data_IF_766794792285
#
_entry.id   IF_766794792285
#
_cell.length_a   1.000
_cell.length_b   1.000
_cell.length_c   1.000
_cell.angle_alpha   90.00
_cell.angle_beta   90.00
_cell.angle_gamma   90.00
#
_symmetry.space_group_name_H-M   'P 1'
#
loop_
_entity.id
_entity.type
_entity.pdbx_description
1 polymer ?
#
# COMPACT_ATOMS: atom_id res chain seq x y z
N UNK A 1 28.25 -7.89 6.98
CA UNK A 1 26.85 -7.67 7.89
C UNK A 1 25.75 -8.60 7.58
N UNK A 2 25.58 -9.83 8.02
CA UNK A 2 24.15 -10.49 7.08
C UNK A 2 22.71 -9.38 7.57
N UNK A 3 22.30 -9.66 6.44
CA UNK A 3 20.79 -8.73 6.32
C UNK A 3 20.07 -9.84 6.95
N UNK A 4 19.01 -10.27 8.02
CA UNK A 4 18.61 -10.80 8.54
C UNK A 4 17.36 -9.78 7.68
N UNK A 5 16.46 -11.05 6.88
CA UNK A 5 15.34 -10.84 6.77
C UNK A 5 14.46 -11.53 6.79
N UNK A 6 13.73 -11.56 7.73
CA UNK A 6 12.17 -12.02 8.11
C UNK A 6 11.10 -12.11 7.60
N UNK A 7 10.56 -12.62 6.83
CA UNK A 7 9.70 -12.67 6.13
C UNK A 7 8.43 -12.97 6.92
N UNK A 8 7.16 -12.22 7.67
CA UNK A 8 6.13 -12.46 8.13
C UNK A 8 5.09 -12.53 7.07
N UNK A 9 4.66 -14.00 6.93
CA UNK A 9 3.62 -13.93 5.99
C UNK A 9 2.36 -13.95 6.98
N UNK A 10 1.64 -12.99 6.63
CA UNK A 10 0.10 -12.94 7.47
C UNK A 10 -0.54 -13.51 6.74
N UNK A 11 -1.13 -14.78 7.00
CA UNK A 11 -2.79 -15.34 6.11
C UNK A 11 -3.61 -14.46 6.55
N UNK A 12 -4.32 -13.74 5.46
CA UNK A 12 -5.22 -12.26 5.68
C UNK A 12 -6.86 -13.43 4.92
N UNK A 13 -7.54 -13.74 5.19
CA UNK A 13 -8.61 -13.86 4.76
C UNK A 13 -8.88 -13.21 3.83
N UNK A 14 -8.95 -13.00 2.33
CA UNK A 14 -9.10 -12.84 1.19
C UNK A 14 -9.31 -13.21 -0.55
N UNK A 15 -10.43 -12.75 -1.00
CA UNK A 15 -10.37 -13.17 -2.41
C UNK A 15 -10.75 -14.40 -2.82
N UNK A 16 -11.24 -14.73 -4.10
CA UNK A 16 -11.29 -16.10 -4.74
C UNK A 16 -9.66 -17.05 -4.99
N UNK A 17 -8.90 -16.30 -4.59
CA UNK A 17 -7.79 -16.79 -4.37
C UNK A 17 -7.86 -17.74 -2.84
N UNK A 18 -7.25 -18.87 -3.44
CA UNK A 18 -6.98 -20.22 -2.35
C UNK A 18 -6.71 -20.03 -1.60
N UNK A 19 -4.97 -18.81 -1.13
CA UNK A 19 -4.50 -18.32 -0.16
C UNK A 19 -3.77 -17.28 -0.22
N UNK A 20 -4.96 -15.92 -0.03
CA UNK A 20 -4.62 -14.77 -0.45
C UNK A 20 -3.06 -13.70 1.12
N UNK A 21 -2.13 -13.53 0.84
CA UNK A 21 -1.34 -13.06 1.74
C UNK A 21 -1.05 -11.74 1.71
N UNK A 22 -1.06 -11.19 2.43
CA UNK A 22 0.14 -9.64 2.78
C UNK A 22 1.71 -9.98 3.17
N UNK A 23 2.41 -9.15 3.14
CA UNK A 23 3.67 -9.51 3.72
C UNK A 23 4.14 -7.75 4.32
N UNK A 24 4.65 -8.70 5.27
CA UNK A 24 5.84 -7.70 5.74
C UNK A 24 7.20 -8.41 6.07
N UNK A 25 7.94 -7.27 5.72
CA UNK A 25 9.46 -7.26 5.50
C UNK A 25 10.35 -6.58 6.31
N UNK A 26 11.14 -7.52 7.17
CA UNK A 26 11.77 -7.03 8.71
C UNK A 26 13.57 -7.29 7.89
N UNK A 27 14.31 -6.19 8.91
CA UNK A 27 15.78 -6.13 8.28
C UNK A 27 16.10 -4.88 9.23
N UNK A 28 17.14 -4.84 9.74
CA UNK A 28 17.83 -3.66 10.08
C UNK A 28 17.02 -2.63 11.01
N UNK A 29 16.19 -3.12 11.73
CA UNK A 29 15.76 -2.29 12.87
C UNK A 29 14.35 -1.45 11.49
N UNK A 30 13.77 -1.92 10.33
CA UNK A 30 13.02 -1.09 9.10
C UNK A 30 11.83 -2.45 9.34
N UNK A 31 11.03 -2.14 8.96
CA UNK A 31 9.17 -2.98 8.67
C UNK A 31 9.05 -2.58 7.32
N UNK A 32 8.35 -2.94 6.43
CA UNK A 32 7.96 -2.38 5.16
C UNK A 32 6.88 -3.72 5.45
N UNK A 33 5.66 -2.98 5.01
CA UNK A 33 4.13 -3.38 4.62
C UNK A 33 3.93 -3.58 3.79
N UNK A 34 3.10 -4.70 2.98
CA UNK A 34 2.70 -4.85 1.48
C UNK A 34 1.26 -5.43 1.88
N UNK A 35 0.39 -4.28 1.90
CA UNK A 35 -1.41 -4.62 1.70
C UNK A 35 -2.24 -4.49 1.03
N UNK A 36 -2.13 -5.32 -0.19
CA UNK A 36 -2.73 -5.12 -1.12
C UNK A 36 -3.48 -6.26 -1.37
N UNK A 37 -4.79 -6.03 -2.27
CA UNK A 37 -5.98 -7.52 -2.59
C UNK A 37 -6.50 -7.46 -0.62
N UNK A 38 -6.91 -6.51 -0.14
CA UNK A 38 -7.62 -6.41 1.14
C UNK A 38 -8.93 -5.86 1.24
N UNK A 39 -10.36 -7.02 1.63
CA UNK A 39 -11.48 -6.61 1.82
C UNK A 39 -11.75 -5.67 2.79
N UNK A 40 -11.24 -5.63 3.99
CA UNK A 40 -11.08 -5.56 5.44
C UNK A 40 -9.66 -5.24 5.93
N UNK A 41 -9.54 -4.16 6.87
CA UNK A 41 -8.57 -3.99 7.83
C UNK A 41 -8.96 -5.04 9.35
N UNK A 42 -8.77 -6.15 9.07
CA UNK A 42 -8.82 -7.24 9.92
C UNK A 42 -7.85 -7.28 11.05
N UNK A 43 -7.90 -7.80 12.24
CA UNK A 43 -6.75 -7.13 13.24
C UNK A 43 -5.57 -7.78 13.05
N UNK A 44 -5.22 -8.78 12.19
CA UNK A 44 -4.18 -9.32 11.38
C UNK A 44 -3.67 -8.09 10.97
N UNK A 45 -4.08 -7.73 9.66
CA UNK A 45 -3.88 -5.97 8.60
C UNK A 45 -3.38 -4.99 10.18
N UNK A 46 -4.44 -4.85 10.77
CA UNK A 46 -4.21 -3.40 11.93
C UNK A 46 -2.97 -4.04 12.95
N UNK A 47 -2.46 -5.38 13.64
CA UNK A 47 -1.57 -5.53 14.31
C UNK A 47 0.10 -5.59 13.56
N UNK A 48 0.24 -5.84 11.93
CA UNK A 48 1.25 -5.77 11.51
C UNK A 48 1.39 -4.09 10.60
N UNK A 49 0.81 -3.68 10.45
CA UNK A 49 0.43 -2.37 9.91
C UNK A 49 1.18 -1.44 11.21
N UNK A 50 0.64 -1.34 12.08
CA UNK A 50 1.31 -1.04 13.53
C UNK A 50 2.66 -1.02 13.70
N UNK A 51 3.41 -1.85 12.95
CA UNK A 51 4.71 -1.99 13.11
C UNK A 51 5.54 -1.54 12.10
N UNK A 52 5.17 -1.07 10.87
CA UNK A 52 5.82 -0.88 9.71
C UNK A 52 6.09 0.83 9.66
N UNK A 53 7.32 0.49 9.04
CA UNK A 53 8.18 2.03 8.86
C UNK A 53 7.23 2.88 7.66
N UNK A 54 7.73 1.95 6.54
CA UNK A 54 7.12 2.24 5.34
C UNK A 54 5.69 1.11 5.14
N UNK A 55 4.86 2.00 4.66
CA UNK A 55 3.69 0.42 3.35
C UNK A 55 3.35 0.84 2.39
N UNK A 56 2.86 -0.47 1.50
CA UNK A 56 2.24 -0.52 0.53
C UNK A 56 0.69 -0.35 0.78
N UNK A 57 -0.27 0.33 0.64
CA UNK A 57 -1.61 0.41 0.94
C UNK A 57 -2.31 0.24 0.09
N UNK A 58 -3.71 -0.22 0.01
CA UNK A 58 -4.45 -0.77 -1.01
C UNK A 58 -5.48 0.56 -0.74
N UNK A 59 -5.80 1.40 -2.06
CA UNK A 59 -6.79 2.49 -2.15
C UNK A 59 -7.23 2.36 -2.91
N UNK A 60 -8.16 1.28 -3.59
CA UNK A 60 -8.41 0.75 -5.15
C UNK A 60 -9.26 1.88 -5.67
N UNK A 61 -10.81 1.69 -4.50
CA UNK A 61 -11.88 2.41 -5.51
C UNK A 61 -12.34 3.98 -4.74
N UNK A 62 -12.71 4.72 -4.99
CA UNK A 62 -13.70 5.85 -4.45
C UNK A 62 -15.01 5.05 -4.71
N UNK A 63 -15.37 5.58 -3.25
CA UNK A 63 -17.27 4.43 -2.97
C UNK A 63 -18.21 5.52 -4.00
N UNK A 64 -18.30 6.80 -4.61
CA UNK A 64 -19.35 7.66 -5.31
C UNK A 64 -18.93 7.35 -6.92
N UNK A 65 -17.55 6.94 -7.06
CA UNK A 65 -17.52 6.57 -8.25
C UNK A 65 -17.34 5.25 -9.27
N UNK A 66 -17.28 4.42 -7.70
CA UNK A 66 -18.34 2.68 -8.03
C UNK A 66 -19.35 2.92 -7.97
N UNK A 67 -20.11 3.79 -7.05
CA UNK A 67 -21.49 3.26 -7.57
C UNK A 67 -21.96 3.74 -8.32
N UNK A 68 -21.57 5.07 -9.07
CA UNK A 68 -22.07 5.90 -10.21
C UNK A 68 -21.35 4.92 -11.45
N UNK A 69 -20.72 4.05 -11.44
CA UNK A 69 -19.34 3.58 -12.22
C UNK A 69 -20.37 2.98 -13.24
N UNK A 70 -19.87 1.70 -14.13
CA UNK A 70 -20.39 1.33 -15.66
C UNK A 70 -20.57 -0.41 -15.15
N UNK A 71 -20.07 -0.34 -13.69
CA UNK A 71 -19.72 -1.89 -13.07
C UNK A 71 -21.31 -2.67 -12.85
N UNK A 72 -21.53 -3.90 -13.61
CA UNK A 72 -22.67 -4.53 -12.86
C UNK A 72 -22.79 -5.10 -11.57
N UNK A 73 -24.03 -4.64 -10.82
CA UNK A 73 -24.19 -4.42 -9.47
C UNK A 73 -23.75 -5.66 -8.77
N UNK A 74 -23.51 -7.25 -9.59
CA UNK A 74 -22.90 -8.45 -8.63
C UNK A 74 -21.54 -7.81 -8.53
N UNK A 75 -21.12 -7.10 -9.61
CA UNK A 75 -19.46 -6.68 -9.21
C UNK A 75 -19.00 -5.91 -8.45
N UNK A 76 -19.89 -4.72 -8.08
CA UNK A 76 -20.08 -3.45 -7.31
C UNK A 76 -20.15 -4.57 -5.57
N UNK A 77 -21.09 -5.33 -5.59
CA UNK A 77 -21.12 -5.89 -4.56
C UNK A 77 -19.75 -6.63 -4.25
N UNK A 78 -19.39 -7.40 -5.00
CA UNK A 78 -17.93 -8.42 -5.02
C UNK A 78 -16.77 -7.27 -4.43
N UNK A 79 -16.68 -6.18 -5.18
CA UNK A 79 -15.44 -4.72 -5.08
C UNK A 79 -15.73 -4.65 -3.46
N UNK A 80 -17.15 -4.35 -2.78
CA UNK A 80 -17.46 -3.52 -1.95
C UNK A 80 -17.53 -4.65 -0.30
N UNK A 81 -17.17 -6.12 -0.68
CA UNK A 81 -17.77 -7.02 0.29
C UNK A 81 -16.03 -7.31 1.01
N UNK A 82 -15.87 -7.91 2.40
CA UNK A 82 -14.96 -7.97 3.29
C UNK A 82 -13.63 -9.03 1.96
N UNK A 83 -14.33 -10.08 1.27
CA UNK A 83 -13.49 -10.39 0.14
C UNK A 83 -13.18 -9.57 -1.42
N UNK A 84 -13.36 -8.63 -0.70
CA UNK A 84 -13.34 -7.54 -2.55
C UNK A 84 -12.15 -6.80 -1.79
N UNK A 85 -11.94 -5.40 -1.80
CA UNK A 85 -11.23 -4.30 -2.13
C UNK A 85 -11.19 -3.49 -1.08
N UNK A 86 -10.14 -2.48 -0.60
CA UNK A 86 -9.94 -1.03 0.25
C UNK A 86 -10.60 -0.28 -0.38
N UNK A 87 -11.61 0.56 0.10
CA UNK A 87 -11.79 2.20 -0.08
C UNK A 87 -10.38 3.13 -0.43
N UNK A 88 -11.23 4.33 -0.64
CA UNK A 88 -10.14 5.19 -0.47
C UNK A 88 -10.17 5.43 1.08
N UNK A 89 -11.67 5.44 1.55
CA UNK A 89 -11.79 6.03 3.06
C UNK A 89 -11.96 4.81 3.79
N UNK A 90 -11.97 3.25 3.59
CA UNK A 90 -11.42 2.24 4.15
C UNK A 90 -9.82 2.33 4.82
N UNK A 91 -8.64 2.35 3.85
CA UNK A 91 -7.53 3.06 3.28
C UNK A 91 -7.05 4.31 4.50
N UNK A 92 -7.65 5.36 3.96
CA UNK A 92 -7.65 6.16 4.98
C UNK A 92 -7.76 6.45 6.95
N UNK A 93 -8.94 5.77 6.66
CA UNK A 93 -9.40 4.94 8.19
C UNK A 93 -8.27 4.04 8.88
N UNK A 94 -7.86 3.21 8.10
CA UNK A 94 -7.26 2.48 8.70
C UNK A 94 -5.54 3.02 9.19
N UNK A 95 -5.07 4.13 7.94
CA UNK A 95 -4.26 5.06 8.45
C UNK A 95 -4.14 5.79 9.29
N UNK A 96 -5.27 6.76 9.61
CA UNK A 96 -5.57 7.20 10.52
C UNK A 96 -5.14 7.42 12.11
N UNK A 97 -6.30 5.73 12.81
CA UNK A 97 -6.55 5.03 13.74
C UNK A 97 -4.95 4.31 13.65
N UNK A 98 -4.30 3.94 12.60
CA UNK A 98 -3.57 3.07 12.88
C UNK A 98 -1.47 3.48 12.48
N UNK A 99 -1.56 4.77 11.90
CA UNK A 99 0.32 4.41 12.02
C UNK A 99 0.59 5.04 13.27
N UNK A 100 1.92 4.38 13.30
CA UNK A 100 2.67 4.62 13.99
C UNK A 100 3.51 5.89 13.63
N UNK A 101 4.31 6.29 14.66
CA UNK A 101 4.26 7.54 14.80
C UNK A 101 5.75 7.35 14.25
N UNK A 102 6.46 6.54 13.82
CA UNK A 102 7.84 6.35 13.14
C UNK A 102 7.28 5.68 12.09
N UNK A 103 6.49 5.83 11.78
CA UNK A 103 5.66 5.84 9.61
C UNK A 103 6.40 6.79 8.98
N UNK A 104 7.27 6.60 8.34
CA UNK A 104 8.12 7.59 7.38
C UNK A 104 6.92 8.03 5.75
N UNK A 105 7.17 6.30 5.41
CA UNK A 105 6.00 6.50 4.18
C UNK A 105 5.38 5.38 3.64
N UNK A 106 4.15 6.10 3.26
CA UNK A 106 2.74 5.83 2.73
C UNK A 106 3.03 5.11 1.54
N UNK A 107 2.64 4.34 1.02
CA UNK A 107 2.25 4.26 -1.06
C UNK A 107 1.32 3.61 -0.99
N UNK A 108 0.02 4.81 -1.64
CA UNK A 108 -1.37 4.23 -2.14
C UNK A 108 -0.77 3.24 -3.64
N UNK A 109 -1.46 2.26 -3.51
CA UNK A 109 -1.36 1.49 -4.01
C UNK A 109 -2.83 0.61 -5.12
N UNK A 110 -2.58 0.00 -5.54
CA UNK A 110 -3.52 -0.90 -6.50
C UNK A 110 -5.21 -0.06 -6.91
N UNK A 111 -4.19 0.79 -7.44
CA UNK A 111 -5.63 2.05 -7.58
C UNK A 111 -6.63 1.23 -8.83
N UNK A 112 -7.71 1.41 -8.72
CA UNK A 112 -8.98 1.14 -9.65
C UNK A 112 -8.88 2.29 -11.35
N UNK A 113 -8.55 1.29 -12.14
CA UNK A 113 -8.14 2.24 -13.48
C UNK A 113 -9.92 3.29 -13.95
N UNK A 114 -10.65 2.11 -12.80
CA UNK A 114 -12.26 3.21 -13.40
C UNK A 114 -12.63 3.64 -12.40
N UNK A 115 -13.02 3.21 -11.76
CA UNK A 115 -13.70 3.69 -10.17
C UNK A 115 -12.38 4.47 -9.51
N UNK A 116 -11.13 5.03 -9.89
CA UNK A 116 -10.43 5.72 -8.38
C UNK A 116 -9.96 7.18 -9.53
N UNK A 117 -9.29 8.20 -8.93
CA UNK A 117 -7.85 8.65 -10.06
C UNK A 117 -7.25 9.03 -8.86
N UNK A 118 -5.60 9.20 -8.93
CA UNK A 118 -4.40 9.32 -8.45
C UNK A 118 -4.80 10.95 -7.55
N UNK A 119 -4.97 11.70 -8.28
CA UNK A 119 -5.61 12.94 -7.75
C UNK A 119 -5.92 13.15 -6.74
N UNK A 120 -7.53 12.36 -6.86
CA UNK A 120 -8.40 12.04 -5.87
C UNK A 120 -7.55 11.88 -4.49
N UNK A 121 -6.76 10.40 -4.42
CA UNK A 121 -6.57 9.76 -3.41
C UNK A 121 -4.97 10.75 -2.67
N UNK A 122 -4.82 11.29 -3.59
CA UNK A 122 -3.54 12.25 -3.43
C UNK A 122 -3.71 13.32 -2.41
N UNK A 123 -4.79 13.76 -2.44
CA UNK A 123 -5.79 15.08 -2.25
C UNK A 123 -6.41 14.65 -0.77
N UNK A 124 -6.93 13.44 -0.66
CA UNK A 124 -7.62 12.80 0.42
C UNK A 124 -6.32 12.65 1.49
N UNK A 125 -5.18 12.14 0.64
CA UNK A 125 -4.45 11.50 1.95
C UNK A 125 -3.64 12.56 2.37
N UNK A 126 -3.05 13.37 1.44
CA UNK A 126 -1.84 14.79 1.83
C UNK A 126 -2.88 15.67 2.78
N UNK A 127 -3.58 15.52 2.68
CA UNK A 127 -4.53 16.39 3.79
C UNK A 127 -4.30 15.93 5.31
N UNK A 128 -3.81 14.65 5.72
CA UNK A 128 -3.85 13.83 6.84
C UNK A 128 -2.68 13.57 7.08
N UNK A 129 -1.62 13.55 5.89
CA UNK A 129 -0.69 12.98 6.12
C UNK A 129 0.33 13.01 7.65
N UNK A 130 0.29 14.26 8.11
CA UNK A 130 1.07 14.68 9.13
C UNK A 130 3.13 14.56 8.63
N UNK A 131 3.63 13.43 9.36
CA UNK A 131 5.14 13.53 9.12
C UNK A 131 5.41 12.19 8.24
N UNK A 132 4.05 11.48 7.33
CA UNK A 132 4.49 10.49 6.75
C UNK A 132 4.45 11.05 4.87
N UNK A 133 5.30 10.27 4.36
CA UNK A 133 5.00 10.94 2.74
C UNK A 133 4.33 10.15 2.17
N UNK A 134 3.33 10.59 1.12
CA UNK A 134 2.36 9.77 0.91
C UNK A 134 2.62 10.08 -0.66
N UNK A 135 2.86 8.53 -1.29
CA UNK A 135 3.51 8.49 -2.58
C UNK A 135 2.62 7.65 -3.27
N UNK A 136 1.72 8.37 -4.53
CA UNK A 136 0.45 7.18 -5.52
C UNK A 136 1.39 6.00 -6.48
N UNK A 137 1.82 4.83 -5.90
CA UNK A 137 2.35 3.93 -6.84
C UNK A 137 1.59 3.97 -8.25
N UNK A 138 2.09 4.83 -9.14
CA UNK A 138 1.05 4.54 -10.27
C UNK A 138 1.57 3.17 -10.94
N UNK A 139 0.77 2.55 -12.03
CA UNK A 139 1.08 1.53 -13.05
C UNK A 139 1.96 1.92 -14.27
N UNK A 140 1.67 3.29 -14.25
CA UNK A 140 2.43 3.25 -15.99
C UNK A 140 4.09 4.25 -15.83
N UNK A 141 3.94 4.54 -14.13
CA UNK A 141 5.40 5.42 -14.40
C UNK A 141 6.12 4.61 -13.03
N UNK A 142 7.02 4.39 -13.42
CA UNK A 142 8.33 4.09 -11.72
C UNK A 142 8.37 5.27 -10.98
N UNK A 143 8.43 4.86 -9.45
CA UNK A 143 8.31 5.79 -8.50
C UNK A 143 10.04 6.15 -8.55
N UNK A 144 10.41 7.38 -7.74
CA UNK A 144 11.63 7.43 -7.29
C UNK A 144 12.46 6.26 -6.14
N UNK A 145 13.70 5.90 -5.94
CA UNK A 145 13.98 5.23 -5.15
C UNK A 145 13.81 6.07 -3.72
N UNK A 146 12.99 5.32 -2.86
CA UNK A 146 13.20 5.83 -1.40
C UNK A 146 14.10 4.72 -0.45
N UNK A 147 14.72 6.05 0.59
CA UNK A 147 15.50 5.36 1.63
C UNK A 147 14.56 5.15 3.15
N UNK A 148 14.32 3.59 3.40
CA UNK A 148 13.52 3.82 4.65
C UNK A 148 14.54 3.75 5.87
N UNK A 149 14.75 4.21 6.48
CA UNK A 149 15.39 4.22 7.70
C UNK A 149 14.59 3.87 8.88
N UNK A 150 15.61 2.80 10.09
CA UNK A 150 14.46 2.57 11.57
C UNK A 150 14.50 3.34 12.40
N UNK A 151 14.98 5.06 11.86
CA UNK A 151 14.90 5.91 13.22
C UNK A 151 14.33 7.09 12.98
N UNK A 152 13.32 6.73 11.84
CA UNK A 152 12.35 7.54 11.73
C UNK A 152 12.00 8.48 11.07
N UNK A 153 13.37 8.56 10.20
CA UNK A 153 13.64 10.03 9.67
C UNK A 153 13.32 9.63 7.98
N UNK A 154 13.22 10.88 7.47
CA UNK A 154 13.02 10.96 6.31
C UNK A 154 14.30 10.85 5.48
N UNK A 155 14.74 10.11 4.40
CA UNK A 155 16.08 10.94 3.59
C UNK A 155 15.63 11.04 1.99
N UNK A 156 16.10 11.68 1.42
CA UNK A 156 15.99 11.73 0.14
C UNK A 156 17.49 11.29 -0.73
N UNK A 157 16.73 10.23 -1.55
CA UNK A 157 17.96 9.99 -2.01
C UNK A 157 17.58 10.76 -3.61
N UNK A 158 18.56 11.65 -3.54
CA UNK A 158 18.86 12.32 -4.79
C UNK A 158 18.89 10.90 -5.89
N UNK A 159 17.77 10.91 -7.11
CA UNK A 159 18.04 9.74 -8.05
C UNK A 159 18.78 9.63 -8.60
N UNK A 160 19.74 7.89 -8.27
CA UNK A 160 20.46 7.43 -8.93
C UNK A 160 20.19 7.34 -10.62
N UNK A 161 20.53 8.02 -11.19
CA UNK A 161 20.32 7.73 -12.66
C UNK A 161 21.05 6.51 -12.97
N UNK A 162 20.11 5.51 -13.33
CA UNK A 162 20.28 3.97 -13.76
C UNK A 162 20.59 4.25 -15.04
N UNK A 163 22.36 4.04 -15.28
CA UNK A 163 22.62 3.89 -17.00
C UNK A 163 22.11 2.26 -17.19
N UNK A 164 21.38 2.43 -18.59
CA UNK A 164 20.10 1.14 -18.54
C UNK A 164 21.36 0.84 -19.11
N UNK A 165 22.29 0.16 -18.46
CA UNK A 165 23.36 -1.12 -19.45
C UNK A 165 23.51 -2.28 -18.66
N UNK A 166 22.85 -2.47 -17.73
CA UNK A 166 22.96 -3.57 -16.77
C UNK A 166 21.07 -4.81 -16.27
N UNK A 167 20.62 -4.57 -17.65
CA UNK A 167 19.67 -5.79 -17.24
C UNK A 167 20.29 -7.03 -17.80
N UNK A 168 20.57 -7.87 -17.26
CA UNK A 168 20.70 -9.21 -17.74
C UNK A 168 19.74 -9.68 -17.68
N UNK A 169 19.22 -9.99 -19.11
CA UNK A 169 18.03 -10.99 -19.77
C UNK A 169 17.77 -12.16 -19.23
N UNK A 170 17.16 -12.60 -17.81
CA UNK A 170 17.05 -14.13 -17.26
C UNK A 170 15.83 -14.68 -18.03
N UNK A 171 16.25 -14.85 -19.29
CA UNK A 171 16.03 -16.11 -20.48
C UNK A 171 16.82 -16.71 -21.32
#
# INVERSE_FOLDING_TARGET
>A
MEMQFALCISRLLQNDASDPHSFVISGNGVSIGVFTDIGAACSNVIQNFKQCNAVFLEANYDEAMLENGKYPHHLKRRITSDHGHLSNRQALDLFLQHRPSFMTHLYLSHLSKDNNSPELVSNMFSAQAGNTEIVIASRYKETPVYHITGDGKKRFTTAVTHNAASQLSLF
#
